data_IF_484509125723
#
_entry.id   IF_484509125723
#
_cell.length_a   1.000
_cell.length_b   1.000
_cell.length_c   1.000
_cell.angle_alpha   90.00
_cell.angle_beta   90.00
_cell.angle_gamma   90.00
#
_symmetry.space_group_name_H-M   'P 1'
#
loop_
_entity.id
_entity.type
_entity.pdbx_description
1 polymer ?
#
# COMPACT_ATOMS: atom_id res chain seq x y z
N UNK A 1 22.15 28.71 -15.70
CA UNK A 1 21.36 29.49 -14.93
C UNK A 1 20.37 29.67 -14.85
N UNK A 2 18.93 28.84 -14.32
CA UNK A 2 17.60 29.01 -14.30
C UNK A 2 16.82 29.86 -14.15
N UNK A 3 16.07 30.19 -14.67
CA UNK A 3 15.03 31.75 -14.15
C UNK A 3 14.44 31.16 -12.93
N UNK A 4 14.37 30.14 -12.48
CA UNK A 4 13.59 29.23 -11.31
C UNK A 4 14.47 29.67 -9.95
N UNK A 5 15.68 29.52 -10.45
CA UNK A 5 16.92 29.86 -9.35
C UNK A 5 16.85 30.65 -8.97
N UNK A 6 16.96 32.16 -9.91
CA UNK A 6 17.00 33.13 -9.13
C UNK A 6 16.07 34.40 -8.96
N UNK A 7 14.71 33.62 -9.02
CA UNK A 7 13.66 34.82 -8.38
C UNK A 7 14.07 35.67 -7.13
N UNK A 8 14.49 34.20 -6.25
CA UNK A 8 14.49 35.02 -5.29
C UNK A 8 15.31 36.34 -5.16
N UNK A 9 15.92 36.92 -6.06
CA UNK A 9 16.42 37.86 -6.44
C UNK A 9 15.47 38.62 -6.60
N UNK A 10 14.33 39.01 -7.46
CA UNK A 10 14.01 39.78 -8.01
C UNK A 10 12.65 40.02 -7.18
N UNK A 11 12.30 41.69 -7.09
CA UNK A 11 10.85 42.08 -6.35
C UNK A 11 9.97 41.62 -7.11
N UNK A 12 8.67 41.81 -6.34
CA UNK A 12 7.72 40.76 -6.42
C UNK A 12 7.05 41.95 -7.79
N UNK A 13 6.99 43.06 -7.73
CA UNK A 13 6.40 43.86 -9.17
C UNK A 13 7.29 43.91 -10.32
N UNK A 14 8.57 43.20 -9.91
CA UNK A 14 9.79 42.91 -11.42
C UNK A 14 9.29 41.44 -12.09
N UNK A 15 7.89 40.67 -11.13
CA UNK A 15 7.70 39.56 -12.14
C UNK A 15 6.27 39.10 -12.01
N UNK A 16 5.50 39.79 -11.61
CA UNK A 16 3.87 39.70 -11.68
C UNK A 16 3.20 39.58 -12.88
N UNK A 17 4.37 40.13 -14.25
CA UNK A 17 3.88 40.29 -15.70
C UNK A 17 4.14 38.55 -16.50
N UNK A 18 4.84 37.73 -15.18
CA UNK A 18 5.64 36.63 -16.08
C UNK A 18 4.57 35.89 -16.36
N UNK A 19 3.48 35.59 -15.46
CA UNK A 19 2.16 34.66 -15.72
C UNK A 19 1.50 34.57 -17.31
N UNK A 20 1.52 36.12 -17.41
CA UNK A 20 0.88 36.69 -18.55
C UNK A 20 1.51 36.65 -19.63
N UNK A 21 2.89 36.77 -19.79
CA UNK A 21 3.69 36.70 -20.42
C UNK A 21 3.95 35.11 -21.16
N UNK A 22 3.80 34.11 -19.99
CA UNK A 22 3.82 32.76 -20.93
C UNK A 22 2.29 32.08 -21.26
N UNK A 23 1.31 33.03 -20.85
CA UNK A 23 -0.07 32.71 -21.71
C UNK A 23 0.37 33.27 -23.15
N UNK A 24 0.64 34.11 -23.32
CA UNK A 24 0.72 34.91 -24.38
C UNK A 24 1.72 34.03 -25.27
N UNK A 25 3.15 34.05 -24.90
CA UNK A 25 4.02 32.71 -25.60
C UNK A 25 3.17 31.35 -26.14
N UNK A 26 2.54 31.25 -25.04
CA UNK A 26 2.02 29.58 -25.26
C UNK A 26 1.67 29.02 -26.73
N UNK A 27 1.02 29.90 -27.57
CA UNK A 27 0.38 29.70 -29.19
C UNK A 27 1.84 29.94 -30.28
N UNK A 28 3.02 30.56 -29.52
CA UNK A 28 4.33 30.91 -30.28
C UNK A 28 5.19 29.78 -30.30
N UNK A 29 5.10 28.58 -29.39
CA UNK A 29 5.50 26.94 -29.78
C UNK A 29 5.14 26.10 -30.22
N UNK A 30 5.52 24.72 -31.11
CA UNK A 30 5.13 23.96 -32.05
C UNK A 30 4.50 23.04 -31.61
N UNK A 31 5.66 22.51 -30.17
CA UNK A 31 6.43 21.23 -30.02
C UNK A 31 5.89 21.37 -28.33
N UNK A 32 4.89 19.95 -27.80
CA UNK A 32 3.97 19.34 -26.53
C UNK A 32 4.78 20.16 -25.60
N UNK A 33 6.41 19.32 -25.56
CA UNK A 33 7.58 19.65 -24.50
C UNK A 33 7.50 21.25 -24.08
N UNK A 34 7.66 22.08 -25.00
CA UNK A 34 7.88 23.35 -24.69
C UNK A 34 6.61 23.87 -24.78
N UNK A 35 5.61 23.76 -25.24
CA UNK A 35 4.49 24.40 -24.56
C UNK A 35 3.94 24.05 -23.10
N UNK A 36 4.27 22.59 -22.79
CA UNK A 36 4.57 22.48 -21.15
C UNK A 36 5.21 23.21 -20.21
N UNK A 37 6.24 23.25 -20.49
CA UNK A 37 7.36 23.91 -19.64
C UNK A 37 6.59 25.85 -19.63
N UNK A 38 6.85 26.24 -20.85
CA UNK A 38 6.19 27.59 -20.45
C UNK A 38 5.26 27.51 -19.83
N UNK A 39 4.16 27.01 -19.81
CA UNK A 39 3.05 27.02 -19.16
C UNK A 39 3.05 26.56 -17.25
N UNK A 40 4.11 25.73 -17.43
CA UNK A 40 4.74 25.18 -16.07
C UNK A 40 5.25 26.36 -15.18
N UNK A 41 6.37 26.97 -16.21
CA UNK A 41 6.60 28.28 -15.56
C UNK A 41 5.77 29.50 -15.46
N UNK A 42 4.54 29.42 -15.74
CA UNK A 42 3.76 30.49 -15.84
C UNK A 42 3.01 30.48 -14.26
N UNK A 43 2.77 28.73 -14.32
CA UNK A 43 2.03 28.73 -12.61
C UNK A 43 3.04 28.85 -11.91
N UNK A 44 4.47 28.17 -11.72
CA UNK A 44 5.60 28.80 -10.96
C UNK A 44 5.15 29.95 -10.22
N UNK A 45 5.42 31.14 -11.39
CA UNK A 45 5.40 32.64 -10.93
C UNK A 45 3.66 32.89 -10.79
N UNK A 46 2.53 32.45 -10.98
CA UNK A 46 1.40 32.91 -10.80
C UNK A 46 1.15 32.69 -9.36
N UNK A 47 1.56 31.45 -8.45
CA UNK A 47 1.55 31.37 -7.39
C UNK A 47 2.23 32.40 -6.56
N UNK A 48 3.18 32.51 -7.15
CA UNK A 48 4.12 34.02 -6.20
C UNK A 48 3.60 35.14 -6.67
N UNK A 49 3.03 35.33 -7.49
CA UNK A 49 2.57 36.69 -7.72
C UNK A 49 0.92 37.33 -7.99
N UNK A 50 0.34 36.44 -8.79
CA UNK A 50 -0.80 36.92 -9.35
C UNK A 50 -2.00 35.39 -9.71
N UNK A 51 -2.40 34.60 -8.69
CA UNK A 51 -3.29 33.55 -8.62
C UNK A 51 -4.16 33.60 -9.71
N UNK A 52 -4.95 34.88 -9.82
CA UNK A 52 -5.79 34.90 -11.01
C UNK A 52 -6.03 34.65 -12.20
N UNK A 53 -4.90 34.42 -12.78
CA UNK A 53 -4.31 33.28 -13.69
C UNK A 53 -4.41 32.04 -13.72
N UNK A 54 -4.26 31.09 -12.24
CA UNK A 54 -4.11 30.17 -12.03
C UNK A 54 -4.51 29.14 -12.49
N UNK A 55 -6.06 29.23 -12.68
CA UNK A 55 -6.86 28.56 -13.39
C UNK A 55 -6.78 28.15 -14.69
N UNK A 56 -6.82 29.31 -15.34
CA UNK A 56 -6.05 29.50 -17.26
C UNK A 56 -5.01 28.96 -17.11
N UNK A 57 -3.86 29.17 -16.44
CA UNK A 57 -2.96 28.11 -17.14
C UNK A 57 -2.98 26.78 -16.91
N UNK A 58 -3.19 25.97 -15.76
CA UNK A 58 -3.58 24.77 -15.40
C UNK A 58 -5.12 24.48 -16.53
N UNK A 59 -5.76 25.57 -17.36
CA UNK A 59 -6.87 24.55 -18.39
C UNK A 59 -6.07 24.55 -19.31
N UNK A 60 -5.35 25.84 -19.66
CA UNK A 60 -3.93 25.37 -21.15
C UNK A 60 -3.08 23.89 -20.96
N UNK A 61 -2.62 23.50 -19.47
CA UNK A 61 -1.61 22.49 -19.45
C UNK A 61 -2.83 21.31 -19.70
N UNK A 62 -3.95 21.06 -19.25
CA UNK A 62 -4.84 20.18 -19.73
C UNK A 62 -4.70 20.32 -21.02
N UNK A 63 -5.56 21.09 -21.80
CA UNK A 63 -5.45 21.06 -23.29
C UNK A 63 -4.33 21.02 -23.99
N UNK A 64 -3.30 21.03 -23.46
CA UNK A 64 -1.64 20.84 -23.84
C UNK A 64 -1.63 19.37 -23.88
N UNK A 65 -1.84 18.42 -22.71
CA UNK A 65 -2.16 16.71 -22.50
C UNK A 65 -2.46 16.33 -23.76
N UNK A 66 -3.97 17.08 -23.89
CA UNK A 66 -4.46 16.41 -25.04
C UNK A 66 -4.09 16.36 -26.15
N UNK A 67 -3.03 17.21 -26.62
CA UNK A 67 -2.78 16.89 -27.85
C UNK A 67 -2.01 15.68 -27.73
N UNK A 68 -1.32 15.08 -27.14
CA UNK A 68 -0.37 14.15 -26.68
C UNK A 68 -0.72 12.94 -26.66
N UNK A 69 -2.49 13.01 -26.82
CA UNK A 69 -2.80 11.73 -27.08
C UNK A 69 -2.82 10.67 -28.55
N UNK A 70 -2.62 9.78 -28.21
CA UNK A 70 -1.72 8.92 -29.55
C UNK A 70 -3.67 8.22 -30.09
N UNK A 71 -3.85 8.61 -31.37
CA UNK A 71 -5.28 7.95 -32.21
C UNK A 71 -4.67 6.82 -32.47
N UNK A 72 -5.22 5.62 -32.51
CA UNK A 72 -5.27 4.51 -32.76
C UNK A 72 -6.04 4.36 -33.63
N UNK A 73 -5.08 4.27 -35.06
CA UNK A 73 -6.02 3.88 -36.39
C UNK A 73 -6.64 2.72 -36.63
N UNK A 74 -6.53 1.35 -35.66
CA UNK A 74 -6.80 0.15 -35.54
C UNK A 74 -6.44 -0.71 -35.78
N UNK A 75 -4.16 -0.38 -35.87
CA UNK A 75 -3.64 -1.60 -36.81
C UNK A 75 -2.76 -1.65 -36.09
N UNK A 76 -2.49 -1.36 -34.66
CA UNK A 76 -1.21 -1.57 -33.87
C UNK A 76 -1.78 -1.85 -32.62
N UNK A 77 -1.93 -3.56 -32.52
CA UNK A 77 -1.88 -3.58 -30.88
C UNK A 77 -0.75 -3.40 -30.01
N UNK A 78 -0.61 -1.89 -29.67
CA UNK A 78 0.86 -1.69 -29.03
C UNK A 78 0.39 -1.56 -27.47
N UNK A 79 1.02 -2.43 -26.79
CA UNK A 79 0.24 -2.50 -25.70
C UNK A 79 0.59 -0.69 -24.43
N UNK A 80 1.70 -0.46 -24.78
CA UNK A 80 2.60 0.93 -24.69
C UNK A 80 1.49 2.14 -24.69
N UNK A 81 0.47 2.12 -26.24
CA UNK A 81 -0.42 3.33 -26.56
C UNK A 81 -1.24 3.16 -24.94
N UNK A 82 -2.36 2.07 -24.69
CA UNK A 82 -3.21 2.22 -23.80
C UNK A 82 -2.67 3.24 -22.52
N UNK A 83 -1.35 2.14 -21.61
CA UNK A 83 -0.57 2.95 -20.80
C UNK A 83 -0.37 4.43 -20.81
N UNK A 84 0.36 5.31 -22.26
CA UNK A 84 0.67 6.00 -22.23
C UNK A 84 -0.51 7.14 -22.50
N UNK A 85 -1.44 7.18 -23.26
CA UNK A 85 -3.34 7.64 -23.02
C UNK A 85 -3.73 7.82 -21.58
N UNK A 86 -3.39 6.59 -20.70
CA UNK A 86 -4.08 6.77 -19.37
C UNK A 86 -3.40 7.36 -18.31
N UNK A 87 -2.06 7.67 -19.00
CA UNK A 87 -1.18 8.81 -17.74
C UNK A 87 -1.84 10.04 -18.26
N UNK A 88 -1.94 10.27 -19.97
CA UNK A 88 -2.46 11.69 -20.47
C UNK A 88 -3.75 11.70 -19.46
N UNK A 89 -5.08 11.02 -19.82
CA UNK A 89 -5.89 11.34 -19.20
C UNK A 89 -5.87 11.62 -17.54
N UNK A 90 -5.33 10.65 -16.83
CA UNK A 90 -4.82 11.17 -15.44
C UNK A 90 -4.31 13.14 -15.55
N UNK A 91 -3.50 13.20 -16.15
CA UNK A 91 -2.73 14.17 -16.27
C UNK A 91 -4.10 15.37 -16.65
N UNK A 92 -4.82 15.22 -17.57
CA UNK A 92 -5.89 15.95 -17.79
C UNK A 92 -6.55 16.52 -17.00
N UNK A 93 -6.86 15.48 -16.42
CA UNK A 93 -8.05 14.98 -14.67
C UNK A 93 -7.08 16.26 -13.83
N UNK A 94 -5.89 15.87 -13.16
CA UNK A 94 -5.12 16.71 -12.36
C UNK A 94 -5.36 17.92 -12.93
N UNK A 95 -5.01 18.68 -14.30
CA UNK A 95 -4.72 19.98 -14.23
C UNK A 95 -6.14 20.26 -14.21
N UNK A 96 -7.48 19.86 -15.01
CA UNK A 96 -9.06 20.70 -14.63
C UNK A 96 -8.95 20.95 -13.38
N UNK A 97 -9.06 19.65 -12.24
CA UNK A 97 -9.34 19.74 -11.17
C UNK A 97 -8.62 21.26 -10.31
N UNK A 98 -7.73 21.42 -10.97
CA UNK A 98 -6.80 22.37 -10.41
C UNK A 98 -7.35 23.93 -11.10
N UNK A 99 -8.03 23.57 -12.13
CA UNK A 99 -7.89 25.00 -12.87
C UNK A 99 -9.93 25.48 -12.80
N UNK A 100 -10.65 24.04 -11.90
CA UNK A 100 -11.87 24.10 -11.62
C UNK A 100 -13.16 24.02 -12.75
N UNK A 101 -12.46 23.76 -13.58
CA UNK A 101 -13.10 22.85 -14.78
C UNK A 101 -13.84 21.71 -14.97
N UNK A 102 -14.91 22.07 -14.17
CA UNK A 102 -15.83 20.62 -13.96
C UNK A 102 -16.06 19.79 -15.28
N UNK A 103 -16.30 20.48 -16.30
CA UNK A 103 -16.91 19.77 -17.35
C UNK A 103 -15.24 19.28 -18.40
N UNK A 104 -14.40 19.74 -18.18
CA UNK A 104 -13.20 19.35 -18.80
C UNK A 104 -12.52 18.29 -18.05
N UNK A 105 -12.59 18.43 -16.53
CA UNK A 105 -12.79 17.27 -15.93
C UNK A 105 -13.38 15.89 -15.73
N UNK A 106 -14.78 16.36 -16.05
CA UNK A 106 -15.77 15.20 -16.25
C UNK A 106 -15.59 14.14 -17.74
N UNK A 107 -14.64 15.28 -18.52
CA UNK A 107 -14.85 14.58 -20.14
C UNK A 107 -13.04 13.32 -19.72
N UNK A 108 -12.13 14.06 -19.48
CA UNK A 108 -11.27 13.67 -18.98
C UNK A 108 -11.02 12.31 -18.53
N UNK A 109 -12.09 12.31 -16.58
CA UNK A 109 -12.10 11.19 -16.24
C UNK A 109 -13.58 10.16 -17.16
N UNK A 110 -13.99 10.37 -17.77
CA UNK A 110 -14.84 9.74 -18.53
C UNK A 110 -13.73 8.79 -19.15
N UNK A 111 -12.71 9.46 -20.05
CA UNK A 111 -12.12 8.54 -20.82
C UNK A 111 -11.10 8.03 -20.14
N UNK A 112 -10.34 8.69 -19.60
CA UNK A 112 -9.77 7.84 -18.30
C UNK A 112 -10.29 6.63 -17.73
N UNK A 113 -11.39 6.39 -17.32
CA UNK A 113 -12.00 5.07 -16.99
C UNK A 113 -12.70 4.33 -18.52
N UNK A 114 -12.86 4.75 -19.25
CA UNK A 114 -12.90 3.97 -20.44
C UNK A 114 -11.99 3.28 -21.00
N UNK A 115 -10.52 4.02 -21.00
CA UNK A 115 -9.03 3.24 -21.53
C UNK A 115 -8.67 2.21 -20.43
N UNK A 116 -9.34 2.07 -19.16
CA UNK A 116 -9.09 1.12 -18.23
C UNK A 116 -8.88 -0.38 -18.56
N UNK A 117 -10.11 -0.71 -19.44
CA UNK A 117 -10.56 -2.56 -19.72
C UNK A 117 -9.40 -2.78 -21.01
N UNK A 118 -8.97 -1.47 -21.59
CA UNK A 118 -7.52 -1.63 -22.88
C UNK A 118 -6.06 -2.02 -22.36
N UNK A 119 -5.60 -1.97 -20.64
CA UNK A 119 -4.66 -2.25 -19.94
C UNK A 119 -4.47 -3.28 -20.05
N UNK A 120 -2.89 -3.72 -20.79
CA UNK A 120 -2.56 -5.19 -20.55
C UNK A 120 -1.51 -5.25 -19.63
N UNK A 121 -0.86 -5.99 -19.09
CA UNK A 121 -0.19 -6.26 -17.89
C UNK A 121 0.60 -7.42 -18.63
N UNK A 122 2.05 -7.13 -18.75
CA UNK A 122 3.21 -8.03 -18.79
C UNK A 122 3.48 -8.88 -17.42
N UNK A 123 3.24 -9.93 -16.86
CA UNK A 123 3.85 -10.62 -15.84
C UNK A 123 5.00 -11.54 -16.06
N UNK A 124 6.02 -10.76 -15.42
CA UNK A 124 8.04 -11.84 -15.41
C UNK A 124 7.56 -13.07 -14.28
N UNK A 125 7.51 -14.01 -14.54
CA UNK A 125 8.09 -15.03 -13.61
C UNK A 125 9.70 -14.66 -13.46
N UNK A 126 10.18 -14.31 -12.55
CA UNK A 126 11.84 -14.60 -12.36
C UNK A 126 11.72 -15.69 -10.99
N UNK A 127 12.20 -16.95 -11.42
CA UNK A 127 12.87 -17.71 -10.83
C UNK A 127 14.21 -17.49 -9.93
N UNK A 128 13.94 -17.11 -8.55
CA UNK A 128 15.09 -16.96 -7.75
C UNK A 128 15.88 -18.26 -7.81
N UNK A 129 17.38 -18.25 -7.72
CA UNK A 129 17.99 -19.48 -6.91
C UNK A 129 17.61 -19.48 -6.13
N UNK A 130 17.02 -20.56 -5.21
CA UNK A 130 16.98 -21.25 -3.84
C UNK A 130 18.26 -21.21 -3.31
N UNK A 131 18.34 -20.51 -1.97
CA UNK A 131 19.76 -20.66 -1.05
C UNK A 131 20.07 -22.18 -0.23
N UNK A 132 19.64 -22.92 -1.05
CA UNK A 132 20.08 -24.25 -0.22
C UNK A 132 20.51 -24.03 1.17
N UNK A 133 21.16 -23.27 1.30
CA UNK A 133 21.77 -22.97 3.03
C UNK A 133 21.23 -22.89 4.08
N UNK A 134 20.08 -21.40 3.61
CA UNK A 134 19.33 -20.75 4.35
C UNK A 134 17.95 -21.70 3.92
N UNK A 135 17.41 -22.62 3.22
CA UNK A 135 16.72 -23.64 3.08
C UNK A 135 17.06 -24.50 4.54
N UNK A 136 18.54 -25.16 4.42
CA UNK A 136 18.47 -26.26 5.74
C UNK A 136 18.42 -25.78 6.94
N UNK A 137 19.16 -24.58 6.93
CA UNK A 137 19.27 -23.56 8.60
C UNK A 137 17.52 -23.83 8.60
N UNK A 138 16.49 -23.23 7.75
CA UNK A 138 14.85 -23.24 8.58
C UNK A 138 14.69 -24.19 8.48
N UNK A 139 14.79 -25.31 8.01
CA UNK A 139 14.28 -26.58 8.45
C UNK A 139 14.90 -27.40 9.92
N UNK A 140 16.13 -26.68 9.58
CA UNK A 140 16.53 -27.27 11.40
C UNK A 140 16.11 -26.76 12.66
N UNK A 141 15.97 -25.62 12.32
CA UNK A 141 14.93 -24.72 13.35
C UNK A 141 13.77 -25.37 13.11
N UNK A 142 12.94 -24.84 12.17
CA UNK A 142 11.50 -25.72 11.91
C UNK A 142 11.24 -27.12 12.67
N UNK A 143 12.41 -27.91 12.92
CA UNK A 143 12.29 -29.26 13.37
C UNK A 143 12.82 -29.39 14.59
N UNK A 144 13.69 -28.34 14.98
CA UNK A 144 14.18 -28.18 16.71
C UNK A 144 12.75 -27.82 17.63
N UNK A 145 11.55 -26.64 16.59
CA UNK A 145 10.44 -26.24 17.17
C UNK A 145 9.15 -27.45 17.15
N UNK A 146 9.45 -28.59 16.49
CA UNK A 146 8.46 -29.79 16.50
C UNK A 146 8.74 -30.13 17.39
N UNK A 147 9.98 -30.42 18.06
CA UNK A 147 10.66 -31.14 19.08
C UNK A 147 9.94 -30.52 20.56
N UNK A 148 9.77 -29.06 20.64
CA UNK A 148 9.51 -28.40 21.75
C UNK A 148 7.94 -28.14 21.49
N UNK A 149 7.74 -27.26 22.70
CA UNK A 149 6.72 -27.15 23.50
C UNK A 149 6.12 -25.68 21.96
N UNK A 150 4.71 -26.28 21.83
CA UNK A 150 4.10 -25.49 21.15
C UNK A 150 3.71 -24.08 21.16
N UNK A 151 3.92 -23.62 22.40
CA UNK A 151 4.28 -22.76 22.69
C UNK A 151 5.26 -21.68 22.04
N UNK A 152 5.81 -21.83 21.87
CA UNK A 152 7.53 -21.32 21.64
C UNK A 152 7.82 -21.72 20.08
N UNK A 153 6.50 -22.47 19.56
CA UNK A 153 6.18 -22.47 17.73
C UNK A 153 5.36 -21.05 17.42
N UNK A 154 4.51 -20.76 18.38
CA UNK A 154 3.75 -19.96 18.29
C UNK A 154 4.19 -18.57 18.51
N UNK A 155 5.04 -18.36 19.40
CA UNK A 155 6.16 -17.30 19.84
C UNK A 155 6.81 -17.27 18.93
N UNK A 156 7.32 -17.90 18.59
CA UNK A 156 8.37 -17.74 16.81
C UNK A 156 7.92 -17.34 15.98
N UNK A 157 6.76 -17.72 15.23
CA UNK A 157 5.56 -17.30 14.45
C UNK A 157 5.40 -15.68 14.49
N UNK A 158 4.85 -15.20 15.87
CA UNK A 158 4.61 -14.48 16.29
C UNK A 158 5.88 -12.80 16.57
N UNK A 159 6.74 -13.41 17.13
CA UNK A 159 7.82 -12.31 17.49
C UNK A 159 9.28 -12.39 16.92
N UNK A 160 9.59 -13.84 16.31
CA UNK A 160 10.77 -14.07 15.58
C UNK A 160 11.12 -13.33 14.42
N UNK A 161 12.29 -12.09 14.74
CA UNK A 161 12.55 -11.30 13.75
C UNK A 161 13.07 -11.51 12.09
N UNK A 162 14.06 -13.00 12.70
CA UNK A 162 14.52 -13.81 11.70
C UNK A 162 13.47 -14.32 10.73
N UNK A 163 11.97 -14.05 10.87
CA UNK A 163 11.20 -14.22 9.88
C UNK A 163 10.81 -12.95 8.94
N UNK A 164 10.96 -12.12 9.09
CA UNK A 164 10.73 -10.64 8.55
C UNK A 164 12.01 -10.52 8.59
N UNK A 165 12.34 -9.95 7.20
CA UNK A 165 13.25 -9.43 7.00
C UNK A 165 13.30 -7.63 6.41
N UNK A 166 13.46 -6.75 7.12
CA UNK A 166 13.41 -5.27 7.01
C UNK A 166 14.26 -4.84 5.74
N UNK A 167 13.34 -4.35 4.62
CA UNK A 167 13.54 -4.43 2.89
C UNK A 167 14.95 -3.16 3.23
N UNK A 168 14.94 -1.90 3.98
CA UNK A 168 16.08 -1.23 3.93
C UNK A 168 17.20 -1.71 4.38
N UNK A 169 17.76 -2.95 5.43
CA UNK A 169 18.85 -3.35 5.62
C UNK A 169 19.11 -4.29 4.88
N UNK A 170 18.42 -4.83 3.54
CA UNK A 170 19.05 -5.32 2.49
C UNK A 170 19.32 -4.99 1.12
N UNK A 171 18.84 -3.65 1.12
CA UNK A 171 18.77 -2.70 -0.07
C UNK A 171 19.47 -1.53 0.54
N UNK A 172 21.11 -1.55 0.13
CA UNK A 172 21.78 -0.36 0.28
C UNK A 172 21.51 0.76 -0.83
N UNK A 173 20.42 1.17 -0.61
CA UNK A 173 19.96 2.13 -2.05
C UNK A 173 21.56 2.79 -2.68
N UNK A 174 22.00 3.43 -1.56
CA UNK A 174 23.41 4.49 -2.11
C UNK A 174 23.93 3.26 -2.92
N UNK A 175 24.34 1.77 -2.87
CA UNK A 175 25.09 0.70 -3.74
C UNK A 175 24.06 0.86 -5.02
N UNK A 176 22.77 0.46 -4.86
CA UNK A 176 22.01 0.58 -5.89
C UNK A 176 22.27 1.61 -7.21
N UNK A 177 22.20 2.77 -6.70
CA UNK A 177 22.20 3.75 -7.36
C UNK A 177 23.62 4.25 -7.62
N UNK A 178 24.94 3.80 -7.88
CA UNK A 178 26.42 3.53 -7.89
C UNK A 178 26.49 2.65 -8.82
N UNK A 179 25.57 2.05 -9.50
CA UNK A 179 25.63 1.30 -10.89
C UNK A 179 25.90 -0.23 -10.71
N UNK A 180 25.78 -0.53 -11.62
CA UNK A 180 26.25 -2.14 -12.38
C UNK A 180 25.32 -3.46 -11.96
N UNK A 181 24.82 -3.42 -10.92
CA UNK A 181 23.39 -4.67 -11.29
C UNK A 181 22.13 -4.42 -11.43
N UNK A 182 21.80 -3.73 -11.32
CA UNK A 182 20.63 -3.35 -11.36
C UNK A 182 19.53 -2.06 -12.50
N UNK A 183 20.47 -1.99 -13.85
CA UNK A 183 20.25 -0.45 -14.55
C UNK A 183 18.54 -1.82 -14.98
N UNK A 184 18.30 -3.17 -15.17
CA UNK A 184 17.13 -2.99 -15.38
C UNK A 184 15.65 -2.40 -14.98
N UNK A 185 15.91 -2.39 -13.54
CA UNK A 185 14.84 -1.58 -12.78
C UNK A 185 14.99 0.17 -12.70
N UNK A 186 16.03 0.59 -12.83
CA UNK A 186 15.48 1.96 -13.42
C UNK A 186 15.05 2.81 -14.19
N UNK A 187 15.06 1.57 -15.62
CA UNK A 187 14.33 1.57 -16.52
C UNK A 187 12.87 1.43 -16.95
N UNK A 188 12.15 0.84 -15.70
CA UNK A 188 11.02 0.81 -15.31
C UNK A 188 10.11 1.63 -14.61
N UNK A 189 9.93 2.66 -15.19
CA UNK A 189 8.97 3.90 -14.58
C UNK A 189 8.43 3.17 -13.82
N UNK A 190 7.98 3.46 -12.66
CA UNK A 190 7.18 2.52 -11.41
C UNK A 190 6.09 3.60 -11.20
N UNK A 191 5.38 2.63 -12.30
CA UNK A 191 3.44 3.47 -12.80
C UNK A 191 2.99 1.66 -12.11
N UNK A 192 2.41 1.95 -10.96
CA UNK A 192 1.48 0.90 -10.44
C UNK A 192 0.20 1.39 -10.77
N UNK A 193 -0.35 0.14 -10.97
CA UNK A 193 -1.85 0.24 -11.23
C UNK A 193 -2.37 -0.78 -10.09
N UNK A 194 -3.20 -0.14 -9.81
CA UNK A 194 -4.62 -0.88 -8.92
C UNK A 194 -5.21 -1.56 -9.46
N UNK A 195 -6.33 -2.37 -8.61
CA UNK A 195 -7.18 -3.50 -8.58
C UNK A 195 -8.31 -2.62 -9.84
N UNK A 196 -8.65 -1.82 -9.57
CA UNK A 196 -9.51 -0.66 -10.64
C UNK A 196 -9.12 -0.31 -11.80
N UNK A 197 -7.89 -0.48 -12.30
CA UNK A 197 -6.72 0.20 -12.94
C UNK A 197 -6.39 1.49 -12.78
N UNK A 198 -6.52 2.19 -11.62
CA UNK A 198 -6.49 3.44 -11.42
C UNK A 198 -4.57 3.10 -11.31
N UNK A 199 -4.02 4.67 -11.90
CA UNK A 199 -2.83 4.37 -11.97
C UNK A 199 -1.86 5.10 -10.44
N UNK A 200 -1.52 4.61 -9.85
CA UNK A 200 -0.38 4.84 -8.76
C UNK A 200 1.15 5.45 -8.85
N UNK A 201 0.97 6.60 -7.93
CA UNK A 201 2.51 7.05 -8.68
C UNK A 201 3.02 6.47 -6.84
N UNK A 202 4.20 6.07 -7.11
CA UNK A 202 5.39 5.90 -5.63
C UNK A 202 6.87 6.75 -6.06
N UNK A 203 7.19 7.49 -5.11
CA UNK A 203 9.06 7.51 -5.39
C UNK A 203 9.33 6.14 -5.87
N UNK A 204 10.61 6.20 -6.39
CA UNK A 204 10.92 5.58 -6.97
C UNK A 204 11.74 4.22 -5.88
N UNK A 205 12.04 4.65 -4.66
CA UNK A 205 12.74 3.90 -3.63
C UNK A 205 11.85 3.43 -2.99
N UNK A 206 10.74 4.09 -2.38
CA UNK A 206 9.14 3.31 -2.23
C UNK A 206 8.81 2.41 -2.93
N UNK A 207 8.74 2.35 -4.27
CA UNK A 207 8.29 1.61 -5.61
C UNK A 207 8.95 0.18 -5.15
N UNK A 208 10.64 -0.09 -5.75
CA UNK A 208 11.52 -0.86 -5.55
C UNK A 208 11.96 -1.21 -3.72
N UNK A 209 11.31 -0.93 -3.28
CA UNK A 209 11.60 -1.18 -1.85
C UNK A 209 10.35 -2.37 -1.41
N UNK A 210 9.14 -2.06 -1.35
CA UNK A 210 7.79 -2.79 -1.85
C UNK A 210 7.50 -3.93 -2.89
N UNK A 211 8.28 -3.62 -4.17
CA UNK A 211 8.32 -5.15 -4.64
C UNK A 211 9.48 -5.97 -4.32
N UNK A 212 10.86 -5.41 -3.44
CA UNK A 212 11.53 -6.49 -3.26
C UNK A 212 11.11 -7.53 -1.82
N UNK A 213 10.50 -6.47 -0.96
CA UNK A 213 9.84 -6.80 -0.05
C UNK A 213 8.79 -7.80 -0.34
N UNK A 214 7.94 -7.98 -1.33
CA UNK A 214 6.94 -8.47 -1.92
C UNK A 214 7.88 -10.24 -2.62
N UNK A 215 8.87 -10.20 -2.84
CA UNK A 215 9.62 -11.42 -3.41
C UNK A 215 10.18 -12.05 -1.91
N UNK A 216 10.76 -11.07 -0.59
CA UNK A 216 11.16 -11.84 0.26
C UNK A 216 10.08 -12.32 0.74
N UNK A 217 9.35 -11.36 1.23
CA UNK A 217 7.89 -11.93 1.69
C UNK A 217 7.05 -13.22 1.20
N UNK A 218 7.29 -13.31 0.00
CA UNK A 218 7.00 -14.98 -0.81
C UNK A 218 7.68 -15.90 -0.30
N UNK A 219 9.04 -15.57 -0.04
CA UNK A 219 10.11 -16.88 0.79
C UNK A 219 9.43 -16.70 1.93
N UNK A 220 9.13 -15.94 2.89
CA UNK A 220 8.65 -15.81 4.20
C UNK A 220 7.31 -16.83 4.30
N UNK A 221 6.62 -16.28 3.56
CA UNK A 221 5.40 -17.31 3.63
C UNK A 221 5.58 -18.82 2.97
N UNK A 222 6.59 -19.24 2.37
CA UNK A 222 6.52 -20.87 2.28
C UNK A 222 7.02 -21.21 3.79
N UNK A 223 8.01 -20.54 4.28
CA UNK A 223 8.57 -21.02 5.42
C UNK A 223 7.14 -21.02 6.60
N UNK A 224 6.94 -20.06 6.65
CA UNK A 224 5.19 -20.42 7.46
C UNK A 224 4.43 -21.38 6.98
N UNK A 225 4.06 -20.96 5.96
CA UNK A 225 3.01 -22.64 5.57
C UNK A 225 3.54 -23.57 5.63
N UNK A 226 4.75 -23.93 5.71
CA UNK A 226 5.44 -25.28 5.51
C UNK A 226 5.45 -25.74 7.40
N UNK A 227 5.92 -24.69 8.16
CA UNK A 227 5.61 -24.87 9.33
C UNK A 227 4.08 -25.12 9.83
N UNK A 228 3.24 -24.19 9.34
CA UNK A 228 1.92 -24.87 9.64
C UNK A 228 1.49 -26.16 9.46
N UNK A 229 2.01 -26.54 7.81
CA UNK A 229 1.86 -27.39 7.45
C UNK A 229 2.06 -28.78 8.51
N UNK A 230 3.26 -28.73 8.84
CA UNK A 230 3.89 -29.98 9.84
C UNK A 230 3.24 -30.01 11.14
N UNK A 231 2.94 -28.80 11.73
CA UNK A 231 1.89 -28.47 13.22
C UNK A 231 0.99 -29.05 12.88
N UNK A 232 -0.28 -28.71 11.70
CA UNK A 232 -1.37 -28.81 12.06
C UNK A 232 -1.70 -30.15 11.51
N UNK A 233 -0.56 -31.13 10.73
CA UNK A 233 -0.95 -32.50 10.04
C UNK A 233 -0.30 -33.52 11.30
N UNK A 234 0.54 -32.74 12.47
CA UNK A 234 1.31 -33.69 13.24
C UNK A 234 0.31 -33.34 14.19
N UNK A 235 -1.05 -32.82 14.22
CA UNK A 235 -1.83 -32.22 15.10
C UNK A 235 -1.21 -31.74 16.73
N UNK A 236 -0.27 -30.99 16.60
CA UNK A 236 0.53 -30.32 17.53
C UNK A 236 -0.03 -28.79 17.22
N UNK A 237 -0.86 -28.52 16.40
CA UNK A 237 -1.27 -26.95 16.29
C UNK A 237 -2.66 -27.39 15.83
N UNK A 238 -3.80 -27.06 16.65
CA UNK A 238 -5.49 -27.13 16.20
C UNK A 238 -5.66 -26.17 16.92
N UNK A 239 -7.29 -25.68 16.08
CA UNK A 239 -7.90 -24.37 16.37
C UNK A 239 -7.93 -24.49 17.74
N UNK A 240 -8.22 -25.14 19.12
CA UNK A 240 -8.19 -25.20 20.11
C UNK A 240 -7.52 -25.06 20.78
N UNK A 241 -6.11 -25.65 20.57
CA UNK A 241 -4.64 -25.19 20.99
C UNK A 241 -4.27 -23.68 21.03
N UNK A 242 -4.80 -23.52 19.46
CA UNK A 242 -4.46 -22.06 19.16
C UNK A 242 -5.19 -21.18 20.04
N UNK A 243 -6.49 -21.04 20.27
CA UNK A 243 -7.70 -20.56 21.14
C UNK A 243 -7.00 -20.14 22.69
N UNK A 244 -6.65 -21.55 23.11
CA UNK A 244 -5.74 -21.67 24.26
C UNK A 244 -4.88 -21.01 24.81
N UNK A 245 -4.08 -20.73 22.98
CA UNK A 245 -2.84 -20.08 23.54
C UNK A 245 -3.20 -18.75 23.70
N UNK A 246 -3.99 -18.16 22.55
CA UNK A 246 -4.25 -16.84 22.46
C UNK A 246 -4.44 -16.11 24.27
N UNK A 247 -5.51 -16.81 24.28
CA UNK A 247 -6.24 -16.33 26.33
C UNK A 247 -5.07 -16.68 27.46
N UNK A 248 -5.13 -17.47 27.16
CA UNK A 248 -4.27 -18.23 28.46
C UNK A 248 -2.95 -17.32 28.68
N UNK A 249 -2.37 -16.96 27.48
CA UNK A 249 -0.54 -16.80 27.55
C UNK A 249 -0.04 -15.33 27.32
N UNK A 250 -1.67 -14.75 26.19
CA UNK A 250 -1.35 -13.27 25.84
C UNK A 250 -2.29 -12.47 26.01
N UNK A 251 -2.03 -11.07 25.40
CA UNK A 251 -2.98 -10.15 25.80
C UNK A 251 -4.23 -10.33 24.81
N UNK A 252 -4.35 -11.53 24.10
CA UNK A 252 -5.39 -11.46 23.50
C UNK A 252 -6.67 -12.10 24.37
N UNK A 253 -6.19 -13.13 25.40
CA UNK A 253 -7.32 -13.13 26.25
C UNK A 253 -7.43 -12.19 27.84
N UNK A 254 -7.20 -10.65 27.54
CA UNK A 254 -7.40 -9.69 28.37
C UNK A 254 -8.63 -9.14 28.07
N UNK A 255 -9.69 -8.70 29.02
CA UNK A 255 -10.68 -8.21 28.82
C UNK A 255 -10.57 -6.52 28.82
N UNK A 256 -10.97 -6.37 27.56
CA UNK A 256 -11.38 -4.53 27.03
C UNK A 256 -12.63 -3.96 27.56
N UNK A 257 -12.39 -3.07 28.82
CA UNK A 257 -13.48 -2.52 28.63
C UNK A 257 -13.64 -1.24 28.04
N UNK A 258 -15.13 -0.63 27.03
CA UNK A 258 -15.28 0.03 26.55
C UNK A 258 -16.33 0.78 26.96
N UNK A 259 -16.60 2.45 27.12
CA UNK A 259 -18.01 2.83 27.85
C UNK A 259 -18.59 3.43 26.44
N UNK A 260 -19.83 3.02 26.09
CA UNK A 260 -19.95 3.82 25.02
C UNK A 260 -21.68 4.26 25.80
N UNK A 261 -21.97 5.58 25.97
CA UNK A 261 -23.75 6.06 25.95
C UNK A 261 -23.93 5.44 27.68
N UNK A 262 -22.89 5.76 28.80
CA UNK A 262 -23.12 5.03 29.98
C UNK A 262 -23.66 3.36 29.99
N UNK A 263 -23.17 2.94 29.20
CA UNK A 263 -23.02 1.48 28.79
C UNK A 263 -21.60 1.08 29.17
N UNK A 264 -21.01 0.27 29.86
CA UNK A 264 -19.82 -0.34 29.55
C UNK A 264 -20.07 -2.15 28.92
N UNK A 265 -19.25 -1.96 27.84
CA UNK A 265 -19.08 -3.16 26.74
C UNK A 265 -17.71 -3.72 27.56
N UNK A 266 -17.54 -4.72 27.56
CA UNK A 266 -16.85 -6.09 28.37
C UNK A 266 -15.99 -7.14 26.72
N UNK A 267 -15.27 -7.33 26.33
CA UNK A 267 -14.84 -8.06 25.34
C UNK A 267 -13.19 -8.22 25.49
N UNK A 268 -13.01 -9.22 24.30
CA UNK A 268 -11.08 -10.03 24.38
C UNK A 268 -11.23 -9.67 22.95
N UNK A 269 -9.64 -9.46 22.35
CA UNK A 269 -9.19 -9.23 20.98
C UNK A 269 -9.37 -10.51 20.42
N UNK A 270 -9.46 -12.05 21.56
CA UNK A 270 -9.87 -12.92 20.55
C UNK A 270 -11.19 -13.03 20.51
N UNK A 271 -12.63 -12.80 21.20
CA UNK A 271 -13.58 -13.00 20.06
C UNK A 271 -13.99 -12.25 19.29
N UNK A 272 -12.96 -10.70 18.26
CA UNK A 272 -13.05 -10.20 17.22
C UNK A 272 -12.97 -11.34 15.80
N UNK A 273 -11.97 -12.49 16.27
CA UNK A 273 -11.18 -13.25 15.02
C UNK A 273 -11.62 -14.61 15.38
N UNK A 274 -12.12 -15.13 16.74
CA UNK A 274 -12.02 -16.33 17.20
C UNK A 274 -13.15 -17.43 15.66
N UNK A 275 -14.17 -16.30 15.49
CA UNK A 275 -14.99 -17.08 14.10
C UNK A 275 -13.56 -17.31 12.79
N UNK A 276 -13.22 -16.55 12.34
CA UNK A 276 -12.12 -16.67 11.87
C UNK A 276 -11.16 -17.67 11.57
N UNK A 277 -10.63 -17.60 12.78
CA UNK A 277 -9.37 -18.11 13.00
C UNK A 277 -10.05 -20.06 12.56
N UNK A 278 -10.87 -20.18 13.32
CA UNK A 278 -11.77 -21.45 13.28
C UNK A 278 -11.85 -21.50 12.05
N UNK A 279 -12.41 -20.88 11.08
CA UNK A 279 -12.51 -21.12 9.43
C UNK A 279 -10.92 -21.31 9.00
N UNK A 280 -9.91 -20.72 9.39
CA UNK A 280 -8.81 -20.96 8.79
C UNK A 280 -7.74 -21.98 8.91
N UNK A 281 -8.21 -22.83 10.23
CA UNK A 281 -7.85 -24.04 10.22
C UNK A 281 -8.77 -25.01 9.04
N UNK A 282 -10.18 -24.69 9.02
CA UNK A 282 -10.94 -25.44 8.68
C UNK A 282 -10.37 -25.56 6.89
N UNK A 283 -10.10 -24.22 6.44
CA UNK A 283 -9.85 -24.05 4.71
C UNK A 283 -8.25 -24.61 4.55
N UNK A 284 -7.33 -24.66 5.97
CA UNK A 284 -6.12 -24.56 5.36
C UNK A 284 -6.01 -26.60 5.40
N UNK A 285 -6.77 -27.44 6.31
CA UNK A 285 -7.58 -28.46 6.01
C UNK A 285 -7.54 -29.25 4.75
N UNK A 286 -8.42 -28.02 4.45
CA UNK A 286 -8.95 -28.44 2.48
C UNK A 286 -7.51 -28.27 1.60
N UNK A 287 -7.21 -27.04 1.80
CA UNK A 287 -5.69 -27.39 1.00
C UNK A 287 -4.02 -28.03 1.37
N UNK A 288 -4.59 -28.99 2.17
CA UNK A 288 -3.63 -29.88 2.66
C UNK A 288 -4.06 -31.39 1.87
N UNK A 289 -5.39 -30.95 1.82
CA UNK A 289 -5.63 -32.01 1.11
C UNK A 289 -6.32 -32.33 -0.33
N UNK A 290 -5.71 -31.21 -0.97
CA UNK A 290 -6.27 -30.91 -2.43
C UNK A 290 -7.47 -30.39 -2.69
N UNK A 291 -8.67 -29.52 -1.77
CA UNK A 291 -9.47 -29.76 -1.70
C UNK A 291 -9.68 -28.13 -2.32
N UNK A 292 -10.79 -28.08 -3.06
CA UNK A 292 -11.23 -26.35 -3.19
C UNK A 292 -11.54 -25.65 -1.63
N UNK A 293 -10.41 -24.72 -1.55
CA UNK A 293 -10.64 -24.19 -0.19
C UNK A 293 -11.56 -22.12 -0.59
N UNK A 294 -12.10 -21.78 0.41
CA UNK A 294 -12.26 -20.65 0.34
C UNK A 294 -12.40 -19.59 1.43
N UNK A 295 -11.33 -18.96 1.09
CA UNK A 295 -10.43 -17.82 1.90
C UNK A 295 -11.39 -16.27 2.16
N UNK A 296 -12.26 -16.37 1.99
CA UNK A 296 -13.32 -14.96 1.51
C UNK A 296 -13.21 -14.77 2.84
N UNK A 297 -13.90 -15.34 3.92
CA UNK A 297 -14.41 -15.28 5.24
C UNK A 297 -13.23 -15.08 5.93
N UNK A 298 -12.19 -15.35 6.02
CA UNK A 298 -10.68 -15.52 6.65
C UNK A 298 -10.03 -14.15 6.59
N UNK A 299 -9.68 -13.61 5.21
CA UNK A 299 -9.41 -12.82 4.84
C UNK A 299 -9.66 -11.77 5.45
N UNK A 300 -11.47 -11.40 4.97
CA UNK A 300 -12.15 -10.82 5.22
C UNK A 300 -11.96 -10.08 6.54
N UNK A 301 -12.30 -10.96 7.35
CA UNK A 301 -12.43 -10.84 8.66
C UNK A 301 -11.18 -10.39 9.39
N UNK A 302 -10.25 -11.16 9.46
CA UNK A 302 -8.58 -10.83 10.05
C UNK A 302 -8.35 -9.33 9.50
N UNK A 303 -8.73 -9.05 7.82
CA UNK A 303 -8.17 -7.43 7.88
C UNK A 303 -9.19 -6.57 8.29
N UNK A 304 -10.38 -6.55 8.50
CA UNK A 304 -11.18 -5.57 9.27
C UNK A 304 -10.63 -5.92 10.39
N UNK A 305 -10.89 -7.30 10.88
CA UNK A 305 -10.50 -6.73 12.50
C UNK A 305 -8.86 -6.56 13.36
N UNK A 306 -8.32 -6.25 12.15
CA UNK A 306 -6.74 -6.18 12.27
C UNK A 306 -6.96 -4.55 12.69
N UNK A 307 -7.61 -3.51 12.10
CA UNK A 307 -7.36 -1.96 12.12
C UNK A 307 -8.22 -1.88 13.61
N UNK A 308 -9.18 -2.66 14.06
CA UNK A 308 -10.00 -2.79 14.98
C UNK A 308 -9.42 -2.99 16.51
N UNK A 309 -7.98 -4.03 16.14
CA UNK A 309 -7.57 -4.54 17.38
C UNK A 309 -6.37 -3.83 17.44
N UNK A 310 -5.74 -3.26 16.16
CA UNK A 310 -4.72 -2.22 16.79
C UNK A 310 -5.12 -0.85 16.81
N UNK A 311 -6.18 -0.52 16.74
CA UNK A 311 -6.79 0.90 17.70
C UNK A 311 -6.97 0.68 18.69
N UNK A 312 -7.30 -0.66 19.08
CA UNK A 312 -7.58 -0.56 20.63
C UNK A 312 -6.70 -1.12 21.70
N UNK A 313 -5.07 -1.53 20.45
CA UNK A 313 -3.95 -1.45 21.39
C UNK A 313 -3.29 -0.52 21.63
N UNK A 314 -3.60 0.45 20.79
CA UNK A 314 -2.49 1.61 20.66
C UNK A 314 -3.28 2.77 21.92
N UNK A 315 -4.60 2.49 21.59
CA UNK A 315 -5.73 2.99 23.08
C UNK A 315 -5.15 2.73 24.34
N UNK A 316 -5.02 1.48 24.69
CA UNK A 316 -4.43 1.02 25.94
C UNK A 316 -3.02 1.34 26.23
N UNK A 317 -2.34 1.27 25.31
CA UNK A 317 -1.18 1.18 25.60
C UNK A 317 -0.40 2.79 25.64
N UNK A 318 -0.56 3.59 24.41
CA UNK A 318 -0.43 5.24 24.21
C UNK A 318 -1.66 6.33 24.82
N UNK A 319 -3.01 5.61 24.92
CA UNK A 319 -3.94 6.80 24.59
C UNK A 319 -4.10 7.42 23.29
N UNK A 320 -3.59 7.33 22.28
CA UNK A 320 -3.41 8.04 21.22
C UNK A 320 -4.54 7.73 19.95
N UNK A 321 -6.10 7.71 19.44
CA UNK A 321 -6.24 7.19 18.20
C UNK A 321 -6.87 7.82 17.33
N UNK A 322 -7.23 9.14 18.14
CA UNK A 322 -7.74 10.24 17.48
C UNK A 322 -7.15 10.97 16.98
N UNK A 323 -7.88 11.85 15.79
CA UNK A 323 -7.08 13.37 15.43
C UNK A 323 -8.32 14.41 15.15
N UNK A 324 -7.69 16.03 15.72
CA UNK A 324 -8.61 16.99 15.25
C UNK A 324 -7.79 17.29 13.20
N UNK A 325 -9.61 17.16 12.98
CA UNK A 325 -10.02 17.77 11.61
C UNK A 325 -10.05 19.23 11.43
N UNK A 326 -9.44 20.13 10.55
CA UNK A 326 -9.64 21.26 10.70
C UNK A 326 -10.87 21.35 9.36
N UNK A 327 -12.03 21.62 9.98
CA UNK A 327 -12.68 22.31 8.94
C UNK A 327 -12.86 23.75 8.38
N UNK A 328 -13.12 24.59 7.76
CA UNK A 328 -13.84 25.93 7.60
C UNK A 328 -14.42 26.84 8.38
N UNK A 329 -15.25 25.79 9.36
CA UNK A 329 -16.43 25.93 10.83
C UNK A 329 -15.63 25.85 12.15
N UNK A 330 -14.54 25.05 12.21
CA UNK A 330 -14.08 24.80 13.48
C UNK A 330 -13.08 23.84 13.13
N UNK A 331 -12.84 22.84 14.50
CA UNK A 331 -12.18 21.66 14.50
C UNK A 331 -12.63 20.50 14.71
N UNK A 332 -13.24 19.51 14.22
CA UNK A 332 -13.82 18.24 14.35
C UNK A 332 -12.58 16.94 14.86
N UNK A 333 -13.24 16.29 16.11
CA UNK A 333 -12.15 15.16 16.77
C UNK A 333 -12.61 14.21 15.83
N UNK A 334 -11.71 13.57 14.68
CA UNK A 334 -12.42 11.98 14.27
C UNK A 334 -11.09 11.15 14.82
N UNK A 335 -11.89 9.77 14.98
CA UNK A 335 -10.84 8.59 15.38
C UNK A 335 -10.08 8.77 13.97
N UNK A 336 -8.58 8.02 14.38
CA UNK A 336 -7.70 7.54 13.33
C UNK A 336 -8.16 6.96 12.36
N UNK A 337 -7.95 6.78 10.87
CA UNK A 337 -7.87 5.98 10.34
C UNK A 337 -6.33 4.62 10.07
N UNK A 338 -6.60 3.74 9.23
CA UNK A 338 -5.15 2.48 9.49
C UNK A 338 -4.13 3.51 8.96
N UNK A 339 -4.64 4.13 8.34
CA UNK A 339 -3.36 4.65 7.78
C UNK A 339 -2.86 5.72 8.32
N UNK A 340 -3.42 6.62 8.96
CA UNK A 340 -3.04 7.65 10.14
C UNK A 340 -2.62 6.70 11.15
N UNK A 341 -2.79 5.75 11.59
CA UNK A 341 -2.88 4.87 12.89
C UNK A 341 -1.20 4.06 12.55
N UNK A 342 -0.63 3.75 11.22
CA UNK A 342 0.41 3.09 10.73
C UNK A 342 1.34 3.98 10.80
N UNK A 343 0.94 5.33 10.49
CA UNK A 343 2.04 6.53 10.89
C UNK A 343 2.24 7.36 12.05
N UNK A 344 1.22 7.04 13.16
CA UNK A 344 1.52 7.39 14.47
C UNK A 344 2.46 7.34 15.14
N UNK A 345 3.25 8.20 15.98
CA UNK A 345 4.38 8.02 17.00
C UNK A 345 4.48 6.62 17.74
N UNK A 346 3.05 6.96 18.01
CA UNK A 346 2.58 5.53 18.97
C UNK A 346 2.41 4.20 18.71
N UNK A 347 2.41 4.09 17.24
CA UNK A 347 2.69 2.73 16.48
C UNK A 347 4.24 2.72 16.51
N UNK A 348 4.85 3.50 16.24
CA UNK A 348 6.32 2.76 15.58
C UNK A 348 6.98 3.06 17.07
N UNK A 349 6.44 3.41 18.26
CA UNK A 349 7.09 3.07 19.58
C UNK A 349 6.62 1.75 19.83
N UNK A 350 5.28 1.24 19.62
CA UNK A 350 4.95 -0.24 19.91
C UNK A 350 5.14 -1.55 19.61
N UNK A 351 5.89 -1.28 18.24
CA UNK A 351 6.44 -2.17 16.78
C UNK A 351 7.44 -1.76 16.38
N UNK A 352 8.29 -3.11 16.02
CA UNK A 352 9.64 -3.19 15.70
C UNK A 352 9.63 -2.65 14.18
N UNK A 353 10.10 -2.69 13.60
CA UNK A 353 10.50 -2.19 12.15
C UNK A 353 10.40 -2.96 11.57
N UNK A 354 10.38 -4.17 11.63
CA UNK A 354 9.92 -5.73 10.77
C UNK A 354 8.27 -5.77 10.18
N UNK A 355 7.53 -5.49 11.59
CA UNK A 355 6.24 -5.75 11.75
C UNK A 355 5.92 -4.16 11.28
N UNK A 356 6.57 -3.14 11.22
CA UNK A 356 6.24 -1.91 10.34
C UNK A 356 6.09 -1.65 9.46
N UNK A 357 6.63 -2.23 8.58
CA UNK A 357 6.98 -2.69 7.21
C UNK A 357 6.04 -3.54 6.98
N UNK A 358 5.30 -4.82 7.63
CA UNK A 358 4.68 -5.84 7.32
C UNK A 358 3.40 -4.94 7.47
N UNK A 359 3.05 -4.62 7.97
CA UNK A 359 1.69 -3.82 8.48
C UNK A 359 1.42 -2.88 7.23
N UNK A 360 2.54 -1.66 7.14
CA UNK A 360 2.53 -1.16 5.63
C UNK A 360 2.14 -1.72 4.47
N UNK A 361 3.07 -2.53 4.09
CA UNK A 361 2.79 -3.60 3.31
C UNK A 361 1.52 -4.27 2.75
N UNK A 362 1.07 -4.39 3.31
CA UNK A 362 -0.30 -5.29 3.93
C UNK A 362 -1.68 -4.62 3.39
N UNK A 363 -1.43 -3.22 4.21
CA UNK A 363 -2.97 -2.92 4.45
C UNK A 363 -2.83 -1.63 4.39
N UNK A 364 -1.59 -0.92 3.28
CA UNK A 364 -1.52 0.12 2.93
C UNK A 364 -1.31 0.77 1.08
N UNK A 365 -1.46 1.79 0.32
CA UNK A 365 -1.75 1.91 -1.06
C UNK A 365 -0.38 1.53 -1.53
N UNK A 366 0.66 1.02 -0.49
CA UNK A 366 2.02 1.31 -1.58
C UNK A 366 2.27 0.24 -1.52
N UNK A 367 1.74 -1.15 -0.97
CA UNK A 367 1.62 -2.38 -0.95
C UNK A 367 0.23 -3.07 -1.60
N UNK A 368 -0.32 -4.35 -0.67
CA UNK A 368 -1.39 -4.93 -1.27
C UNK A 368 -2.53 -4.42 -0.67
N UNK A 369 -2.70 -3.55 -0.24
CA UNK A 369 -3.92 -2.71 -0.04
C UNK A 369 -5.42 -3.18 0.72
N UNK A 370 -4.91 -4.36 1.39
CA UNK A 370 -5.64 -5.36 1.45
C UNK A 370 -7.25 -5.09 1.66
N UNK A 371 -6.89 -4.04 3.50
CA UNK A 371 -8.02 -3.28 3.97
C UNK A 371 -8.98 -2.22 2.98
N UNK A 372 -8.49 -1.68 2.79
CA UNK A 372 -8.79 -0.74 1.57
C UNK A 372 -9.50 -1.03 0.63
N UNK A 373 -9.16 -2.35 -0.79
CA UNK A 373 -9.83 -2.57 -1.51
C UNK A 373 -10.91 -3.77 -1.31
N UNK A 374 -10.86 -4.41 0.12
CA UNK A 374 -12.10 -5.53 0.70
C UNK A 374 -12.93 -4.28 1.01
N UNK A 375 -12.60 -3.38 1.45
CA UNK A 375 -13.82 -2.29 2.83
C UNK A 375 -14.67 -1.52 1.27
N UNK A 376 -14.23 -1.43 0.11
CA UNK A 376 -14.36 -0.82 -0.82
C UNK A 376 -15.31 -2.01 -2.09
N UNK A 377 -15.27 -3.17 -1.58
CA UNK A 377 -15.52 -3.97 -2.45
C UNK A 377 -14.50 -4.46 -3.90
N UNK A 378 -13.39 -4.58 -3.53
CA UNK A 378 -12.64 -4.31 -5.47
C UNK A 378 -12.36 -5.69 -5.48
N UNK A 379 -12.06 -6.71 -4.11
CA UNK A 379 -11.65 -7.91 -4.31
C UNK A 379 -12.75 -8.84 -5.23
N UNK A 380 -12.11 -9.87 -6.43
CA UNK A 380 -13.35 -10.72 -6.48
C UNK A 380 -12.56 -11.70 -5.83
N UNK A 381 -13.75 -12.80 -6.12
CA UNK A 381 -13.31 -14.01 -5.96
C UNK A 381 -11.87 -14.77 -6.04
N UNK A 382 -11.10 -14.48 -6.77
CA UNK A 382 -9.92 -15.21 -7.63
C UNK A 382 -8.95 -14.07 -6.73
N UNK A 383 -8.93 -13.40 -6.15
CA UNK A 383 -8.21 -12.26 -4.98
C UNK A 383 -8.09 -12.86 -3.63
N UNK A 384 -8.68 -13.61 -3.36
CA UNK A 384 -8.87 -14.23 -1.78
C UNK A 384 -8.23 -15.81 -2.08
N UNK A 385 -6.43 -15.31 -2.13
CA UNK A 385 -5.67 -16.54 -2.29
C UNK A 385 -5.27 -16.91 -0.70
N UNK A 386 -4.72 -18.35 -0.85
CA UNK A 386 -3.84 -18.54 0.33
C UNK A 386 -2.60 -18.17 0.82
N UNK A 387 -2.23 -17.41 -0.33
CA UNK A 387 -0.58 -16.34 0.59
C UNK A 387 -1.29 -15.10 0.97
N UNK A 388 -2.54 -14.83 1.00
CA UNK A 388 -3.15 -13.55 1.32
C UNK A 388 -3.57 -13.86 2.71
N UNK A 389 -4.24 -15.22 3.40
CA UNK A 389 -4.69 -15.65 4.42
C UNK A 389 -3.51 -16.03 5.01
N UNK A 390 -2.59 -16.44 4.59
CA UNK A 390 -1.11 -16.43 5.76
C UNK A 390 -1.20 -15.37 6.21
N UNK A 391 -0.50 -14.79 4.69
CA UNK A 391 -0.44 -13.01 5.64
C UNK A 391 -1.47 -12.24 6.88
N UNK A 392 -2.68 -12.15 6.31
CA UNK A 392 -3.93 -11.69 7.28
C UNK A 392 -3.60 -12.34 8.61
N UNK A 393 -3.22 -13.72 8.56
CA UNK A 393 -3.03 -14.28 9.67
C UNK A 393 -1.74 -14.25 10.66
N UNK A 394 -0.88 -14.30 9.93
CA UNK A 394 0.64 -13.81 10.14
C UNK A 394 0.56 -11.98 11.00
N UNK A 395 -0.16 -11.39 10.53
CA UNK A 395 -0.84 -9.99 10.72
C UNK A 395 -0.87 -9.86 12.09
N UNK A 396 -2.16 -11.03 12.23
CA UNK A 396 -2.37 -10.90 13.68
C UNK A 396 -1.60 -11.60 14.40
N UNK A 397 -1.19 -12.50 14.14
CA UNK A 397 -0.27 -13.16 15.35
C UNK A 397 0.57 -12.33 15.56
N UNK A 398 1.24 -11.16 15.05
CA UNK A 398 2.48 -9.97 15.27
C UNK A 398 1.89 -8.77 15.95
N UNK A 399 0.60 -9.27 16.34
CA UNK A 399 -0.36 -7.90 17.13
C UNK A 399 -0.20 -8.86 18.91
N UNK A 400 -0.01 -9.91 19.06
CA UNK A 400 0.11 -10.79 20.16
C UNK A 400 0.99 -10.59 20.88
N UNK A 401 1.01 -10.00 21.86
CA UNK A 401 1.98 -9.45 23.36
C UNK A 401 2.04 -11.00 24.33
N UNK A 402 2.69 -11.72 24.52
CA UNK A 402 2.99 -12.71 25.45
C UNK A 402 2.77 -12.14 27.22
N UNK A 403 2.61 -12.53 27.58
CA UNK A 403 2.43 -12.41 29.22
C UNK A 403 3.56 -12.85 30.16
#
# INVERSE_FOLDING_TARGET
MSIKDNYKKWKFHDIDFIPQLCLNMYNSFTYYNDKKLILELGVFFAIRTNRTLLSVLYEKLGDNEETNIYKTDGKIENIIIPHHNQNIYYNMMLYYDLANNKEKYHYASTKYNNNKPNLQFISFKTQLKTDKERYSAINQIIESLLQENIILSIFFLSKHNSLLYPPHQILDFNKLTTGEKYYHIELLTPTEVDLNGNIRYSTNEEHYLFQFYQILLNKTIDVISYMLFRLINTNKLTYSILKEILLSFTNFGDEIQRSINNSSLSYKFFDKIDFALKDFFTQFHKEMNNKPSDWRLVITTLTIQFEGILRDYIRIECGETSKIVNNNKGGNVSEMLLDDLLRADSFNQLFCEEDQDLFKYVFTNKGLNMRNDIAHGFYLPQDYTYFKAILAFLCILRLVKFK
#
